data_IF_934683910318
#
_entry.id   IF_934683910318
#
_cell.length_a   1.000
_cell.length_b   1.000
_cell.length_c   1.000
_cell.angle_alpha   90.00
_cell.angle_beta   90.00
_cell.angle_gamma   90.00
#
_symmetry.space_group_name_H-M   'P 1'
#
loop_
_entity.id
_entity.type
_entity.pdbx_description
1 polymer ?
#
# COMPACT_ATOMS: atom_id res chain seq x y z
N UNK A 1 17.04 -12.47 -9.01
CA UNK A 1 15.52 -11.95 -9.99
C UNK A 1 14.69 -11.33 -8.70
N UNK A 2 14.35 -10.38 -9.27
CA UNK A 2 13.19 -9.98 -8.38
C UNK A 2 12.24 -10.53 -8.37
N UNK A 3 11.52 -11.07 -7.06
CA UNK A 3 10.03 -12.04 -7.37
C UNK A 3 8.77 -11.25 -6.45
N UNK A 4 7.98 -11.94 -7.73
CA UNK A 4 6.72 -11.26 -7.02
C UNK A 4 6.47 -11.25 -6.19
N UNK A 5 6.73 -12.00 -5.37
CA UNK A 5 6.18 -12.45 -3.75
C UNK A 5 7.06 -11.48 -2.98
N UNK A 6 8.08 -11.08 -3.33
CA UNK A 6 8.66 -9.40 -2.31
C UNK A 6 7.92 -8.50 -2.76
N UNK A 7 7.10 -7.89 -3.66
CA UNK A 7 6.56 -7.04 -3.49
C UNK A 7 5.50 -6.89 -2.62
N UNK A 8 4.41 -8.06 -2.96
CA UNK A 8 3.48 -8.23 -1.98
C UNK A 8 4.23 -8.27 -0.55
N UNK A 9 4.98 -8.64 0.03
CA UNK A 9 5.50 -9.18 0.89
C UNK A 9 5.69 -7.48 1.27
N UNK A 10 6.38 -6.60 0.71
CA UNK A 10 6.45 -5.42 0.78
C UNK A 10 5.34 -4.24 1.29
N UNK A 11 4.29 -4.85 0.65
CA UNK A 11 3.23 -4.43 0.53
C UNK A 11 2.22 -4.87 2.17
N UNK A 12 2.54 -5.89 2.48
CA UNK A 12 1.82 -6.59 3.79
C UNK A 12 2.49 -5.67 5.13
N UNK A 13 3.87 -5.56 4.53
CA UNK A 13 4.98 -4.95 5.60
C UNK A 13 4.76 -3.53 5.57
N UNK A 14 4.23 -2.71 4.63
CA UNK A 14 3.55 -1.09 4.50
C UNK A 14 2.13 -0.81 5.31
N UNK A 15 1.62 -2.02 5.72
CA UNK A 15 0.42 -1.82 6.59
C UNK A 15 0.91 -1.02 7.72
N UNK A 16 0.28 -0.13 8.02
CA UNK A 16 -0.13 0.46 9.36
C UNK A 16 -1.36 -0.13 10.47
N UNK A 17 -1.17 0.17 11.42
CA UNK A 17 -2.45 -0.28 12.66
C UNK A 17 -2.63 1.20 13.62
N UNK A 18 -3.95 1.66 13.20
CA UNK A 18 -3.69 2.71 13.86
C UNK A 18 -4.53 2.46 14.75
N UNK A 19 -4.22 3.47 16.13
CA UNK A 19 -5.16 2.87 17.46
C UNK A 19 -6.80 2.92 17.60
N UNK A 20 -6.94 3.49 16.34
CA UNK A 20 -8.43 3.11 15.98
C UNK A 20 -8.99 1.90 15.23
N UNK A 21 -7.95 1.37 15.33
CA UNK A 21 -8.42 -0.52 14.94
C UNK A 21 -8.63 -0.31 13.11
N UNK A 22 -8.69 0.88 12.37
CA UNK A 22 -8.21 1.22 10.82
C UNK A 22 -6.32 -0.01 10.33
N UNK A 23 -6.46 -0.03 9.50
CA UNK A 23 -5.48 -0.36 8.46
C UNK A 23 -5.41 0.44 7.25
N UNK A 24 -4.25 1.17 7.55
CA UNK A 24 -3.61 2.05 6.46
C UNK A 24 -2.08 1.96 5.56
N UNK A 25 -2.04 2.24 4.87
CA UNK A 25 -1.39 2.61 4.24
C UNK A 25 -1.03 3.53 3.47
N UNK A 26 0.37 4.21 3.85
CA UNK A 26 0.74 5.05 2.42
C UNK A 26 1.65 4.59 1.08
N UNK A 27 1.51 5.16 0.35
CA UNK A 27 2.18 4.82 -1.11
C UNK A 27 3.78 5.27 -0.89
N UNK A 28 4.35 6.10 0.30
CA UNK A 28 5.40 6.41 0.54
C UNK A 28 6.26 5.28 1.18
N UNK A 29 5.15 4.65 1.95
CA UNK A 29 5.64 3.60 2.93
C UNK A 29 5.96 2.48 2.17
N UNK A 30 5.12 1.88 1.32
CA UNK A 30 5.07 0.69 0.32
C UNK A 30 6.60 1.30 -0.54
N UNK A 31 7.13 2.30 -0.87
CA UNK A 31 8.27 2.44 -1.70
C UNK A 31 9.25 2.31 -0.58
N UNK A 32 8.90 2.67 0.40
CA UNK A 32 10.30 2.44 1.22
C UNK A 32 10.69 0.64 1.40
N UNK A 33 9.21 0.12 1.66
CA UNK A 33 9.59 -1.44 1.56
C UNK A 33 9.70 -1.99 0.64
N UNK A 34 9.33 -1.84 -0.49
CA UNK A 34 9.64 -1.99 -2.17
C UNK A 34 11.94 -1.68 -2.19
N UNK A 35 12.02 -0.82 -1.59
CA UNK A 35 13.50 0.01 -1.54
C UNK A 35 14.64 -1.31 -0.43
N UNK A 36 14.00 -1.87 0.16
CA UNK A 36 14.61 -2.98 0.87
C UNK A 36 14.52 -3.98 0.96
N UNK A 37 13.96 -4.52 -0.33
CA UNK A 37 14.11 -5.75 -1.18
C UNK A 37 14.27 -5.63 -2.61
N UNK A 38 15.73 -4.31 -2.64
CA UNK A 38 16.07 -3.94 -3.91
C UNK A 38 15.18 -3.51 -5.19
N UNK A 39 13.81 -3.27 -5.12
CA UNK A 39 13.05 -2.54 -5.80
C UNK A 39 12.50 -1.49 -5.81
N UNK A 40 13.63 -0.76 -6.58
CA UNK A 40 12.58 1.28 -6.87
C UNK A 40 12.11 1.66 -7.66
N UNK A 41 10.86 2.02 -7.18
CA UNK A 41 9.39 2.43 -7.86
C UNK A 41 9.44 3.86 -7.34
N UNK A 42 9.21 4.48 -8.60
CA UNK A 42 8.35 5.87 -8.24
C UNK A 42 6.91 5.67 -7.23
N UNK A 43 6.18 7.00 -6.76
CA UNK A 43 5.05 6.57 -6.43
C UNK A 43 4.21 6.38 -7.37
N UNK A 44 4.58 6.61 -8.37
CA UNK A 44 3.20 6.60 -9.67
C UNK A 44 3.32 5.06 -9.59
N UNK A 45 4.45 4.83 -9.83
CA UNK A 45 4.89 3.30 -9.70
C UNK A 45 4.00 2.22 -9.02
N UNK A 46 3.99 2.51 -7.74
CA UNK A 46 3.51 1.85 -6.57
C UNK A 46 2.02 2.11 -6.65
N UNK A 47 1.44 3.08 -6.97
CA UNK A 47 0.02 3.44 -6.80
C UNK A 47 -0.73 2.71 -7.99
N UNK A 48 0.28 2.85 -9.27
CA UNK A 48 -0.22 1.31 -10.45
C UNK A 48 -0.27 0.05 -9.45
N UNK A 49 0.83 -0.27 -9.38
CA UNK A 49 0.59 -1.55 -8.52
C UNK A 49 -0.55 -1.78 -7.55
N UNK A 50 -0.72 -0.72 -6.43
CA UNK A 50 -2.01 -0.68 -5.79
C UNK A 50 -3.30 -1.19 -6.56
N UNK A 51 -3.52 0.05 -7.30
CA UNK A 51 -4.80 -0.08 -8.15
C UNK A 51 -5.01 -0.96 -9.02
N UNK A 52 -4.13 -2.24 -9.15
CA UNK A 52 -4.28 -3.39 -10.23
C UNK A 52 -4.41 -4.50 -9.44
N UNK A 53 -3.83 -4.65 -8.24
CA UNK A 53 -3.51 -5.73 -7.29
C UNK A 53 -4.26 -5.62 -6.02
N UNK A 54 -4.68 -4.39 -5.89
CA UNK A 54 -5.12 -4.52 -4.26
C UNK A 54 -6.38 -3.91 -4.52
N UNK A 55 -7.85 -4.91 -3.88
CA UNK A 55 -9.09 -4.56 -3.91
C UNK A 55 -9.48 -4.28 -2.56
N UNK A 56 -9.00 -4.33 -1.57
CA UNK A 56 -9.50 -4.79 -0.30
C UNK A 56 -8.94 -2.94 0.33
N UNK A 57 -8.24 -2.36 -0.57
CA UNK A 57 -8.14 -1.07 0.30
C UNK A 57 -8.60 -0.10 -0.68
N UNK A 58 -9.41 1.22 -0.12
CA UNK A 58 -9.31 2.34 -0.91
C UNK A 58 -9.31 3.61 -0.70
N UNK A 59 -8.57 4.52 -1.77
CA UNK A 59 -8.29 5.28 -1.49
C UNK A 59 -8.70 6.36 -1.03
N UNK A 60 -8.00 7.13 0.64
CA UNK A 60 -8.56 8.42 1.25
C UNK A 60 -7.50 9.29 1.33
N UNK A 61 -7.12 9.65 0.09
CA UNK A 61 -5.75 10.57 0.17
C UNK A 61 -6.85 12.62 0.39
N UNK A 62 -6.41 12.89 0.84
CA UNK A 62 -6.88 14.52 1.27
C UNK A 62 -6.65 15.52 0.49
N UNK A 63 -5.45 15.34 0.01
CA UNK A 63 -4.14 16.11 -0.53
C UNK A 63 -4.11 15.62 -1.81
N UNK A 64 -3.65 16.67 -2.54
CA UNK A 64 -3.38 15.89 -4.24
C UNK A 64 -1.75 15.67 -4.23
N UNK A 65 -1.78 14.79 -5.24
CA UNK A 65 -0.15 14.01 -4.91
C UNK A 65 -0.31 12.44 -5.44
N UNK A 66 1.28 11.95 -5.96
CA UNK A 66 1.00 11.02 -5.66
C UNK A 66 1.62 9.95 -4.03
N UNK A 67 1.81 10.31 -3.30
CA UNK A 67 2.07 10.15 -1.96
C UNK A 67 0.22 9.71 -1.41
N UNK A 68 -0.20 8.97 -1.73
CA UNK A 68 -1.95 8.48 -1.58
C UNK A 68 -1.69 7.59 -0.41
N UNK A 69 -2.93 7.86 0.15
CA UNK A 69 -3.22 7.09 1.36
C UNK A 69 -4.11 5.93 1.78
N UNK A 70 -3.95 4.74 1.80
CA UNK A 70 -5.38 3.62 1.34
C UNK A 70 -5.74 3.35 2.58
N UNK A 71 -7.08 2.83 2.87
CA UNK A 71 -7.34 2.41 4.07
C UNK A 71 -7.90 1.12 3.52
N UNK A 72 -7.76 -0.14 4.32
CA UNK A 72 -8.28 -1.13 4.45
C UNK A 72 -10.30 -0.60 4.51
N UNK A 73 -10.72 -1.28 3.27
CA UNK A 73 -12.43 -1.19 3.65
C UNK A 73 -12.67 -2.55 2.65
N UNK A 74 -13.21 -3.08 3.72
CA UNK A 74 -14.21 -4.62 3.98
C UNK A 74 -15.07 -4.12 3.57
N UNK A 75 -15.74 -4.93 2.72
CA UNK A 75 -17.88 -4.50 2.15
C UNK A 75 -18.43 -4.96 2.74
N UNK A 76 -17.64 -6.67 3.58
CA UNK A 76 -18.50 -7.26 4.34
C UNK A 76 -18.68 -7.32 5.50
N UNK A 77 -17.91 -6.24 6.21
CA UNK A 77 -18.23 -6.03 7.56
C UNK A 77 -17.08 -7.41 8.14
N UNK A 78 -16.30 -6.53 8.71
CA UNK A 78 -15.13 -7.78 9.29
C UNK A 78 -15.56 -8.24 10.96
N UNK A 79 -16.00 -8.92 11.16
CA UNK A 79 -16.56 -10.34 12.21
C UNK A 79 -17.41 -11.49 11.73
#
# INVERSE_FOLDING_TARGET
MPRHYEIEMAWRNAIMFEPSGRKTVTTGRFVQELEKVNHYWSLREANRWIEWHVTTFRDISTQEGENRTFQLFNPNGGL
#
